data_IF_179746095171
#
_entry.id   IF_179746095171
#
_cell.length_a   1.000
_cell.length_b   1.000
_cell.length_c   1.000
_cell.angle_alpha   90.00
_cell.angle_beta   90.00
_cell.angle_gamma   90.00
#
_symmetry.space_group_name_H-M   'P 1'
#
loop_
_entity.id
_entity.type
_entity.pdbx_description
1 polymer ?
#
# COMPACT_ATOMS: atom_id res chain seq x y z
N UNK A 1 12.58 11.56 -21.13
CA UNK A 1 13.82 10.81 -21.25
C UNK A 1 14.54 11.61 -20.17
N UNK A 2 13.95 12.52 -19.66
CA UNK A 2 14.86 13.29 -18.73
C UNK A 2 14.23 13.14 -17.25
N UNK A 3 12.96 12.34 -17.08
CA UNK A 3 11.97 12.31 -15.95
C UNK A 3 12.25 11.26 -15.37
N UNK A 4 12.64 10.19 -15.50
CA UNK A 4 13.08 9.00 -15.28
C UNK A 4 14.76 8.90 -14.37
N UNK A 5 15.61 9.33 -14.92
CA UNK A 5 16.83 10.03 -14.73
C UNK A 5 16.65 10.82 -12.87
N UNK A 6 15.31 11.92 -13.05
CA UNK A 6 15.56 12.70 -11.77
C UNK A 6 14.34 12.03 -10.92
N UNK A 7 13.75 11.05 -11.38
CA UNK A 7 12.81 9.99 -10.17
C UNK A 7 13.73 9.10 -9.11
N UNK A 8 15.11 7.97 -9.93
CA UNK A 8 15.90 7.62 -9.79
C UNK A 8 17.30 8.36 -8.70
N UNK A 9 17.12 9.60 -9.26
CA UNK A 9 18.12 10.48 -8.34
C UNK A 9 17.46 10.44 -7.58
N UNK A 10 16.42 11.22 -7.16
CA UNK A 10 15.60 11.41 -5.60
C UNK A 10 15.45 10.14 -4.89
N UNK A 11 15.67 9.05 -5.12
CA UNK A 11 15.07 8.47 -4.86
C UNK A 11 16.60 7.64 -4.39
N UNK A 12 17.28 7.41 -4.77
CA UNK A 12 18.95 7.48 -4.25
C UNK A 12 19.34 8.27 -3.67
N UNK A 13 19.06 9.48 -3.43
CA UNK A 13 19.44 11.05 -2.26
C UNK A 13 18.45 10.40 -1.50
N UNK A 14 17.29 10.11 -0.68
CA UNK A 14 16.52 9.72 -0.38
C UNK A 14 17.23 8.52 0.76
N UNK A 15 17.27 7.33 0.13
CA UNK A 15 17.79 6.28 0.45
C UNK A 15 19.23 6.19 0.94
N UNK A 16 19.97 7.29 0.56
CA UNK A 16 21.48 7.96 1.09
C UNK A 16 21.14 8.44 2.46
N UNK A 17 20.54 9.45 2.66
CA UNK A 17 19.71 10.05 3.95
C UNK A 17 19.31 9.13 4.90
N UNK A 18 18.46 7.98 4.11
CA UNK A 18 18.06 7.40 5.22
C UNK A 18 19.28 6.55 5.70
N UNK A 19 20.39 5.92 5.46
CA UNK A 19 21.39 5.50 5.89
C UNK A 19 21.74 5.82 6.59
N UNK A 20 22.11 7.49 5.90
CA UNK A 20 23.08 7.98 6.93
C UNK A 20 22.49 8.73 7.89
N UNK A 21 21.45 8.53 8.21
CA UNK A 21 20.68 8.84 10.12
C UNK A 21 20.48 8.32 10.48
N UNK A 22 21.16 6.97 10.43
CA UNK A 22 20.71 5.84 11.47
C UNK A 22 19.04 5.68 11.57
N UNK A 23 17.96 5.74 10.58
CA UNK A 23 16.22 6.40 10.50
C UNK A 23 15.87 5.05 11.98
N UNK A 24 16.03 5.18 12.83
CA UNK A 24 15.65 4.46 14.06
C UNK A 24 13.13 4.49 14.03
N UNK A 25 13.13 3.50 13.21
CA UNK A 25 11.68 3.92 13.64
C UNK A 25 11.14 4.60 14.86
N UNK A 26 10.48 5.35 14.73
CA UNK A 26 9.57 6.30 15.84
C UNK A 26 9.64 5.34 16.92
N UNK A 27 9.62 5.77 18.37
CA UNK A 27 9.48 5.05 19.13
C UNK A 27 8.57 4.43 19.90
N UNK A 28 7.10 5.24 19.87
CA UNK A 28 5.73 5.06 19.42
C UNK A 28 5.20 3.79 18.83
N UNK A 29 6.11 3.55 17.77
CA UNK A 29 5.37 2.24 16.77
C UNK A 29 5.27 1.08 17.37
N UNK A 30 4.63 -0.10 17.44
CA UNK A 30 3.99 -1.28 17.77
C UNK A 30 5.30 -2.29 17.13
N UNK A 31 5.81 -3.09 18.08
CA UNK A 31 6.82 -3.73 17.72
C UNK A 31 6.87 -4.79 16.23
N UNK A 32 5.19 -5.21 16.22
CA UNK A 32 5.26 -4.83 14.59
C UNK A 32 5.02 -4.06 13.37
N UNK A 33 4.57 -3.24 13.67
CA UNK A 33 5.18 -2.09 12.39
C UNK A 33 6.68 -1.79 11.69
N UNK A 34 7.13 -2.22 13.61
CA UNK A 34 8.84 -1.92 12.99
C UNK A 34 9.14 -3.15 12.60
N UNK A 35 8.64 -4.47 12.72
CA UNK A 35 9.40 -5.75 12.30
C UNK A 35 8.82 -5.67 10.58
N UNK A 36 7.70 -4.26 10.46
CA UNK A 36 7.26 -4.71 8.74
C UNK A 36 7.89 -3.62 7.95
N UNK A 37 8.31 -2.43 9.09
CA UNK A 37 8.80 -0.96 7.99
C UNK A 37 9.99 -0.93 7.16
N UNK A 38 10.78 -1.81 7.16
CA UNK A 38 11.57 -2.01 6.27
C UNK A 38 10.98 -2.45 4.62
N UNK A 39 10.11 -3.68 4.44
CA UNK A 39 9.40 -4.33 3.74
C UNK A 39 8.61 -2.71 3.42
N UNK A 40 8.07 -2.01 4.22
CA UNK A 40 6.73 -0.61 3.98
C UNK A 40 7.19 0.24 3.00
N UNK A 41 8.56 0.88 3.56
CA UNK A 41 8.90 1.85 3.07
C UNK A 41 9.36 1.42 1.37
N UNK A 42 10.00 0.43 1.01
CA UNK A 42 10.53 -0.06 0.08
C UNK A 42 9.18 -0.48 -1.18
N UNK A 43 7.84 -1.13 -0.48
CA UNK A 43 6.46 -1.47 -1.35
C UNK A 43 5.98 -0.01 -1.26
N UNK A 44 6.10 0.75 -0.52
CA UNK A 44 5.82 1.96 -0.68
C UNK A 44 5.94 2.75 -1.81
N UNK A 45 7.75 2.91 -2.16
CA UNK A 45 8.40 3.95 -2.52
C UNK A 45 8.05 3.24 -4.35
N UNK A 46 8.00 2.17 -4.25
CA UNK A 46 7.88 1.14 -6.00
C UNK A 46 6.65 1.44 -5.97
N UNK A 47 5.71 1.58 -5.03
CA UNK A 47 3.75 1.93 -5.72
C UNK A 47 3.84 2.94 -6.10
N UNK A 48 4.32 4.00 -5.46
CA UNK A 48 4.43 5.48 -5.54
C UNK A 48 5.16 5.55 -6.90
N UNK A 49 6.46 5.34 -7.03
CA UNK A 49 7.15 5.25 -8.20
C UNK A 49 6.40 5.04 -9.77
N UNK A 50 5.73 3.33 -9.13
CA UNK A 50 4.83 3.17 -10.27
C UNK A 50 3.33 4.07 -10.69
N UNK A 51 3.01 4.67 -9.45
CA UNK A 51 1.72 5.42 -9.79
C UNK A 51 2.04 6.53 -10.23
N UNK A 52 3.21 7.12 -9.86
CA UNK A 52 3.88 8.87 -10.65
C UNK A 52 4.00 8.45 -11.68
N UNK A 53 5.05 7.33 -12.38
CA UNK A 53 5.03 6.78 -13.68
C UNK A 53 3.60 6.76 -14.79
N UNK A 54 2.78 6.16 -14.27
CA UNK A 54 1.40 6.05 -14.83
C UNK A 54 0.92 7.47 -15.11
N UNK A 55 0.85 8.25 -13.90
CA UNK A 55 0.02 9.75 -13.88
C UNK A 55 1.19 10.25 -14.96
N UNK A 56 2.19 10.28 -15.22
CA UNK A 56 2.91 11.11 -16.42
C UNK A 56 2.83 10.33 -17.54
N UNK A 57 2.61 8.94 -17.74
CA UNK A 57 2.81 8.57 -19.07
C UNK A 57 1.10 8.34 -19.84
N UNK A 58 0.01 7.90 -18.85
CA UNK A 58 -1.37 7.86 -18.89
C UNK A 58 -2.40 8.76 -18.78
N UNK A 59 -3.16 8.98 -19.48
CA UNK A 59 -4.42 10.13 -19.62
C UNK A 59 -5.06 9.63 -17.96
N UNK A 60 -5.12 10.87 -16.94
CA UNK A 60 -5.63 10.05 -15.50
C UNK A 60 -6.46 9.24 -15.26
N UNK A 61 -7.46 9.28 -16.17
CA UNK A 61 -8.53 8.18 -15.89
C UNK A 61 -8.08 6.37 -15.80
N UNK A 62 -6.82 6.23 -15.85
CA UNK A 62 -6.56 4.61 -15.86
C UNK A 62 -5.48 4.77 -14.62
N UNK A 63 -5.08 5.72 -13.83
CA UNK A 63 -4.51 5.45 -12.67
C UNK A 63 -5.63 5.69 -11.78
N UNK A 64 -6.73 6.64 -11.50
CA UNK A 64 -7.70 6.65 -10.97
C UNK A 64 -8.61 5.01 -10.92
N UNK A 65 -9.01 4.73 -12.10
CA UNK A 65 -9.29 3.56 -12.03
C UNK A 65 -8.39 2.32 -11.33
N UNK A 66 -7.34 2.06 -11.83
CA UNK A 66 -6.44 0.82 -11.41
C UNK A 66 -6.70 1.66 -9.32
N UNK A 67 -6.65 2.64 -9.10
CA UNK A 67 -7.23 2.81 -7.71
C UNK A 67 -8.55 2.64 -6.83
N UNK A 68 -9.18 2.86 -7.72
CA UNK A 68 -10.58 2.42 -7.63
C UNK A 68 -10.67 0.54 -7.60
N UNK A 69 -10.23 0.04 -8.35
CA UNK A 69 -9.95 -1.49 -8.61
C UNK A 69 -9.31 -1.99 -7.19
N UNK A 70 -8.47 -1.16 -6.79
CA UNK A 70 -7.82 -1.87 -5.49
C UNK A 70 -8.41 -1.49 -4.08
N UNK A 71 -9.00 -0.26 -4.33
CA UNK A 71 -9.94 0.53 -3.24
C UNK A 71 -11.19 -0.40 -3.13
N UNK A 72 -12.16 -0.76 -3.93
CA UNK A 72 -12.82 -1.79 -4.15
C UNK A 72 -12.40 -3.22 -3.95
N UNK A 73 -11.67 -3.88 -4.43
CA UNK A 73 -11.05 -4.87 -3.78
C UNK A 73 -11.00 -5.56 -2.17
N UNK A 74 -11.01 -4.62 -1.59
CA UNK A 74 -10.63 -4.68 -0.05
C UNK A 74 -11.88 -5.05 0.39
N UNK A 75 -13.08 -4.00 0.21
CA UNK A 75 -14.34 -3.93 0.64
C UNK A 75 -15.16 -4.67 -0.12
N UNK A 76 -14.93 -5.84 -0.88
CA UNK A 76 -15.49 -6.86 -1.25
C UNK A 76 -14.84 -7.94 -0.56
N UNK A 77 -13.85 -8.61 -0.44
CA UNK A 77 -13.56 -9.24 0.18
C UNK A 77 -13.78 -9.17 1.65
N UNK A 78 -13.70 -8.00 2.49
CA UNK A 78 -14.48 -8.12 3.56
C UNK A 78 -16.23 -7.94 3.76
N UNK A 79 -16.94 -7.69 2.76
CA UNK A 79 -18.01 -7.80 2.30
C UNK A 79 -18.34 -8.83 2.34
N UNK A 80 -17.73 -9.90 1.65
CA UNK A 80 -17.94 -12.10 1.68
C UNK A 80 -17.59 -12.26 2.69
N UNK A 81 -16.73 -11.68 3.51
CA UNK A 81 -15.88 -12.59 4.68
C UNK A 81 -17.39 -12.24 5.70
N UNK A 82 -18.04 -11.17 5.75
CA UNK A 82 -18.92 -10.59 6.82
C UNK A 82 -20.56 -11.28 6.55
N UNK A 83 -20.78 -11.70 5.06
CA UNK A 83 -21.83 -12.68 4.66
C UNK A 83 -22.04 -13.44 5.11
N UNK A 84 -20.78 -14.35 4.91
CA UNK A 84 -20.27 -16.10 5.50
C UNK A 84 -20.69 -16.29 6.84
N UNK A 85 -20.01 -14.95 7.48
CA UNK A 85 -20.05 -15.27 9.07
C UNK A 85 -21.45 -14.87 9.49
N UNK A 86 -22.23 -13.90 8.84
CA UNK A 86 -23.73 -13.59 9.18
C UNK A 86 -24.48 -14.80 9.12
N UNK A 87 -24.52 -15.91 8.06
CA UNK A 87 -25.04 -16.97 7.59
C UNK A 87 -24.72 -17.85 8.38
N UNK A 88 -23.78 -18.33 8.77
CA UNK A 88 -22.74 -18.98 10.02
C UNK A 88 -23.84 -18.75 10.78
N UNK A 89 -23.59 -17.23 11.99
CA UNK A 89 -24.07 -17.06 12.94
C UNK A 89 -25.71 -17.25 12.77
N UNK A 90 -26.64 -17.16 11.63
CA UNK A 90 -28.20 -17.55 11.74
C UNK A 90 -28.17 -18.88 11.44
N UNK A 91 -27.51 -19.77 10.96
CA UNK A 91 -28.03 -21.07 10.89
C UNK A 91 -27.53 -21.66 12.60
N UNK A 92 -26.42 -21.39 13.09
CA UNK A 92 -26.29 -21.76 14.40
C UNK A 92 -27.60 -21.12 15.48
N UNK A 93 -27.85 -19.88 15.36
CA UNK A 93 -29.05 -19.22 15.80
C UNK A 93 -30.05 -20.38 16.00
N UNK A 94 -30.42 -20.92 14.13
CA UNK A 94 -31.95 -21.40 13.77
C UNK A 94 -31.73 -22.91 14.26
N UNK A 95 -30.32 -23.33 14.73
CA UNK A 95 -29.95 -24.82 15.07
C UNK A 95 -30.20 -25.06 16.43
N UNK A 96 -30.52 -24.04 17.27
CA UNK A 96 -30.52 -24.31 18.54
C UNK A 96 -32.16 -24.05 18.86
#
# INVERSE_FOLDING_TARGET
MVDEGMIVLRKRIHEMKMVERNYEPPANWMDWEKRYFAFYDADVCEVVGVLQSLLMNTRPALAIGMMGLVTLSVPTSMFMVMSHLIDVAKGILSGA
#
